data_IF_732746926454
#
_entry.id   IF_732746926454
#
_cell.length_a   1.000
_cell.length_b   1.000
_cell.length_c   1.000
_cell.angle_alpha   90.00
_cell.angle_beta   90.00
_cell.angle_gamma   90.00
#
_symmetry.space_group_name_H-M   'P 1'
#
loop_
_entity.id
_entity.type
_entity.pdbx_description
1 polymer ?
#
# COMPACT_ATOMS: atom_id res chain seq x y z
N UNK A 1 27.04 24.34 40.57
CA UNK A 1 27.57 24.29 39.43
C UNK A 1 26.99 23.02 38.65
N UNK A 2 27.16 21.99 39.45
CA UNK A 2 26.15 20.55 38.72
C UNK A 2 24.53 20.72 39.24
N UNK A 3 24.12 21.25 39.90
CA UNK A 3 22.33 21.43 40.25
C UNK A 3 21.69 22.78 38.87
N UNK A 4 22.75 23.09 38.34
CA UNK A 4 21.98 24.05 36.87
C UNK A 4 22.25 22.93 35.71
N UNK A 5 23.05 22.48 35.47
CA UNK A 5 23.37 21.24 35.04
C UNK A 5 22.41 20.33 34.43
N UNK A 6 22.00 19.97 35.76
CA UNK A 6 21.30 18.60 35.98
C UNK A 6 19.82 18.97 35.40
N UNK A 7 19.50 20.42 36.06
CA UNK A 7 18.26 21.27 35.19
C UNK A 7 18.17 21.40 33.46
N UNK A 8 19.00 21.89 33.01
CA UNK A 8 19.56 21.96 31.71
C UNK A 8 19.07 20.26 31.08
N UNK A 9 19.65 19.44 32.00
CA UNK A 9 19.45 17.83 30.77
C UNK A 9 18.36 17.56 30.95
N UNK A 10 18.00 17.89 31.63
CA UNK A 10 16.02 17.11 32.21
C UNK A 10 14.96 17.86 31.54
N UNK A 11 15.64 19.18 31.14
CA UNK A 11 14.84 20.09 30.41
C UNK A 11 14.89 19.33 28.66
N UNK A 12 16.49 19.46 28.70
CA UNK A 12 16.50 18.58 27.17
C UNK A 12 15.68 17.10 27.33
N UNK A 13 16.29 16.51 27.79
CA UNK A 13 15.60 15.00 27.99
C UNK A 13 13.92 15.19 28.00
N UNK A 14 13.22 15.98 27.86
CA UNK A 14 11.31 15.90 28.13
C UNK A 14 11.34 16.47 26.97
N UNK A 15 12.08 17.58 26.79
CA UNK A 15 11.66 18.09 25.33
C UNK A 15 11.90 17.05 23.77
N UNK A 16 12.92 16.13 24.03
CA UNK A 16 13.28 15.80 23.30
C UNK A 16 12.51 14.00 23.17
N UNK A 17 11.66 13.90 23.77
CA UNK A 17 10.35 12.80 24.18
C UNK A 17 9.61 12.98 23.23
N UNK A 18 9.15 14.28 22.68
CA UNK A 18 8.18 14.58 22.12
C UNK A 18 8.37 14.32 20.61
N UNK A 19 9.40 13.85 19.87
CA UNK A 19 9.81 13.20 18.70
C UNK A 19 9.05 11.69 18.18
N UNK A 20 8.89 11.15 19.43
CA UNK A 20 8.52 9.92 19.21
C UNK A 20 7.39 9.35 18.78
N UNK A 21 7.15 10.15 17.53
CA UNK A 21 4.83 9.62 17.33
C UNK A 21 4.94 9.13 15.96
N UNK A 22 5.84 8.56 14.97
CA UNK A 22 6.34 7.93 13.54
C UNK A 22 5.44 6.57 14.02
N UNK A 23 4.32 6.24 13.92
CA UNK A 23 4.05 4.76 14.30
C UNK A 23 4.89 3.80 13.00
N UNK A 24 5.43 2.81 13.83
CA UNK A 24 6.01 1.68 12.28
C UNK A 24 4.45 1.04 11.79
N UNK A 25 4.54 1.82 10.97
CA UNK A 25 3.37 0.99 9.84
C UNK A 25 3.94 -0.54 10.02
N UNK A 26 3.57 -1.85 10.46
CA UNK A 26 4.07 -3.09 10.04
C UNK A 26 3.41 -3.45 8.96
N UNK A 27 4.47 -3.30 8.01
CA UNK A 27 3.66 -3.26 6.31
C UNK A 27 3.86 -4.81 5.40
N UNK A 28 4.66 -5.32 6.61
CA UNK A 28 3.85 -7.52 6.44
C UNK A 28 2.77 -7.53 6.90
N UNK A 29 2.44 -6.95 8.73
CA UNK A 29 0.93 -7.16 7.98
C UNK A 29 -0.11 -6.94 6.88
N UNK A 30 0.33 -5.50 6.58
CA UNK A 30 -0.88 -5.33 5.49
C UNK A 30 -0.81 -5.91 4.48
N UNK A 31 0.61 -6.21 3.77
CA UNK A 31 0.70 -6.95 2.65
C UNK A 31 -0.01 -8.06 2.41
N UNK A 32 0.23 -9.18 3.52
CA UNK A 32 -0.36 -10.45 3.98
C UNK A 32 -2.04 -10.38 4.26
N UNK A 33 -2.84 -9.41 5.10
CA UNK A 33 -3.97 -8.61 4.77
C UNK A 33 -4.80 -8.43 3.48
N UNK A 34 -3.85 -7.62 2.99
CA UNK A 34 -4.21 -7.24 1.43
C UNK A 34 -4.65 -8.06 0.38
N UNK A 35 -3.36 -9.51 0.31
CA UNK A 35 -2.51 -10.03 -0.76
C UNK A 35 -4.25 -11.31 -1.05
N UNK A 36 -4.63 -11.56 0.52
CA UNK A 36 -6.20 -12.56 0.35
C UNK A 36 -6.84 -11.51 -0.09
N UNK A 37 -7.06 -9.87 0.03
CA UNK A 37 -8.37 -9.54 -0.48
C UNK A 37 -8.62 -8.85 -2.08
N UNK A 38 -6.98 -9.22 -2.68
CA UNK A 38 -6.59 -8.65 -4.06
C UNK A 38 -6.90 -10.01 -4.90
N UNK A 39 -6.93 -11.07 -4.49
CA UNK A 39 -7.92 -12.42 -5.21
C UNK A 39 -8.78 -12.27 -6.56
N UNK A 40 -9.33 -11.45 -5.79
CA UNK A 40 -10.53 -10.50 -7.08
C UNK A 40 -9.86 -9.81 -8.09
N UNK A 41 -8.63 -9.21 -8.07
CA UNK A 41 -7.86 -8.53 -9.21
C UNK A 41 -7.19 -9.47 -10.03
N UNK A 42 -6.86 -11.12 -10.21
CA UNK A 42 -6.01 -12.21 -10.66
C UNK A 42 -6.59 -11.82 -11.76
N UNK A 43 -7.97 -12.02 -12.49
CA UNK A 43 -8.39 -11.99 -13.56
C UNK A 43 -8.34 -10.26 -14.33
N UNK A 44 -8.10 -9.33 -13.83
CA UNK A 44 -6.94 -8.08 -14.57
C UNK A 44 -6.10 -8.55 -15.19
N UNK A 45 -5.39 -9.40 -14.27
CA UNK A 45 -3.89 -9.50 -14.98
C UNK A 45 -3.56 -9.12 -16.54
N UNK A 46 -3.93 -10.33 -16.95
CA UNK A 46 -4.01 -10.25 -19.06
C UNK A 46 -4.44 -9.08 -19.58
N UNK A 47 -5.35 -8.54 -18.96
CA UNK A 47 -5.71 -6.95 -19.78
C UNK A 47 -4.37 -5.85 -19.21
N UNK A 48 -4.22 -5.71 -17.64
CA UNK A 48 -3.04 -4.93 -17.18
C UNK A 48 -1.34 -5.28 -17.62
N UNK A 49 -1.26 -6.85 -17.50
CA UNK A 49 0.18 -6.97 -18.49
C UNK A 49 -0.16 -6.78 -19.97
N UNK A 50 -1.21 -6.07 -20.98
CA UNK A 50 -1.07 -6.18 -22.43
C UNK A 50 -1.39 -7.25 -23.15
N UNK A 51 -1.70 -8.68 -22.34
CA UNK A 51 -2.26 -9.68 -23.03
C UNK A 51 -3.75 -9.71 -23.85
N UNK A 52 -4.43 -9.48 -22.90
CA UNK A 52 -6.20 -8.65 -23.38
C UNK A 52 -6.26 -8.23 -23.83
N UNK A 53 -7.41 -7.73 -24.99
CA UNK A 53 -7.47 -6.36 -25.41
C UNK A 53 -8.43 -5.90 -24.52
N UNK A 54 -9.44 -6.41 -23.65
CA UNK A 54 -10.22 -5.94 -22.67
C UNK A 54 -10.15 -6.84 -21.49
N UNK A 55 -10.49 -5.49 -20.20
CA UNK A 55 -10.96 -6.79 -18.80
C UNK A 55 -12.00 -8.00 -18.72
N UNK A 56 -12.14 -8.75 -18.20
CA UNK A 56 -12.98 -10.01 -18.07
C UNK A 56 -13.70 -9.47 -16.98
N UNK A 57 -14.80 -9.85 -17.63
CA UNK A 57 -16.48 -9.30 -16.71
C UNK A 57 -16.44 -9.28 -15.13
N UNK A 58 -15.41 -10.10 -14.51
CA UNK A 58 -15.26 -10.45 -13.32
C UNK A 58 -13.97 -9.86 -12.76
N UNK A 59 -13.23 -9.32 -13.42
CA UNK A 59 -12.24 -8.08 -13.26
C UNK A 59 -13.02 -6.72 -12.80
N UNK A 60 -14.04 -6.54 -13.69
CA UNK A 60 -14.42 -5.01 -13.38
C UNK A 60 -15.06 -5.02 -11.71
N UNK A 61 -16.26 -5.95 -11.51
CA UNK A 61 -16.66 -6.62 -11.10
C UNK A 61 -15.79 -6.95 -9.45
N UNK A 62 -14.53 -7.17 -9.36
CA UNK A 62 -13.78 -7.76 -8.42
C UNK A 62 -13.46 -5.81 -7.84
N UNK A 63 -12.91 -5.17 -8.61
CA UNK A 63 -12.27 -3.95 -8.88
C UNK A 63 -12.88 -3.26 -7.98
N UNK A 64 -14.57 -3.10 -8.67
CA UNK A 64 -15.14 -2.36 -7.93
C UNK A 64 -16.06 -2.79 -6.48
N UNK A 65 -15.70 -3.63 -5.93
CA UNK A 65 -15.67 -4.15 -4.82
C UNK A 65 -15.04 -4.13 -4.00
N UNK A 66 -13.62 -4.00 -4.24
CA UNK A 66 -11.95 -3.84 -3.48
C UNK A 66 -12.08 -2.04 -3.60
N UNK A 67 -12.41 -0.99 -4.26
CA UNK A 67 -12.72 -0.05 -4.50
C UNK A 67 -13.76 0.64 -3.18
N UNK A 68 -14.84 -0.15 -3.03
CA UNK A 68 -15.67 -0.14 -1.72
C UNK A 68 -15.33 -0.23 -0.69
N UNK A 69 -14.71 -1.10 -1.02
CA UNK A 69 -14.72 -2.01 0.83
C UNK A 69 -13.06 -2.16 1.30
N UNK A 70 -12.21 -1.59 0.14
CA UNK A 70 -10.81 -2.43 0.51
C UNK A 70 -9.41 -1.40 0.01
N UNK A 71 -9.67 -0.04 0.26
CA UNK A 71 -8.72 1.13 -0.44
C UNK A 71 -7.24 1.21 0.46
N UNK A 72 -7.53 0.31 1.38
CA UNK A 72 -5.92 0.58 1.81
C UNK A 72 -4.78 -0.28 1.13
N UNK A 73 -5.85 -1.50 0.78
CA UNK A 73 -5.18 -2.58 -0.01
C UNK A 73 -5.15 -2.32 -1.24
N UNK A 74 -5.80 -1.34 -2.37
CA UNK A 74 -5.59 -1.17 -3.58
C UNK A 74 -4.52 -0.10 -3.42
N UNK A 75 -4.13 0.72 -2.60
CA UNK A 75 -2.97 2.04 -2.61
C UNK A 75 -1.88 1.08 -2.23
N UNK A 76 -2.17 0.06 -1.11
CA UNK A 76 -0.50 -0.80 -0.98
C UNK A 76 -0.25 -1.08 -1.92
N UNK A 77 -1.00 -1.79 -3.00
CA UNK A 77 -0.22 -1.94 -4.29
C UNK A 77 0.20 -1.58 -5.20
N UNK A 78 -0.63 -0.58 -5.31
CA UNK A 78 -0.67 0.58 -6.38
C UNK A 78 1.05 1.24 -5.87
N UNK A 79 1.58 1.55 -4.53
CA UNK A 79 2.46 1.51 -4.01
C UNK A 79 3.65 1.24 -4.62
N UNK A 80 3.51 -0.25 -3.64
CA UNK A 80 4.36 -1.54 -3.83
C UNK A 80 4.71 -2.31 -5.17
N UNK A 81 4.21 -2.14 -6.20
CA UNK A 81 3.82 -2.74 -7.34
C UNK A 81 4.75 -3.39 -8.16
N UNK A 82 5.97 -2.69 -7.91
CA UNK A 82 7.76 -3.11 -8.54
C UNK A 82 7.72 -4.01 -7.19
N UNK A 83 7.48 -4.32 -6.52
CA UNK A 83 7.90 -5.14 -5.04
C UNK A 83 8.06 -6.68 -5.73
N UNK A 84 9.54 -7.06 -5.84
CA UNK A 84 9.21 -8.53 -5.88
C UNK A 84 8.65 -9.58 -5.09
N UNK A 85 8.25 -9.30 -4.10
CA UNK A 85 7.13 -10.06 -3.03
C UNK A 85 5.92 -10.26 -3.56
N UNK A 86 5.48 -9.09 -4.44
CA UNK A 86 4.28 -9.27 -5.06
C UNK A 86 3.96 -9.94 -6.23
N UNK A 87 4.80 -11.00 -6.56
CA UNK A 87 4.91 -12.09 -7.27
C UNK A 87 5.03 -11.53 -8.84
N UNK A 88 6.31 -10.59 -9.19
CA UNK A 88 6.72 -10.55 -10.28
C UNK A 88 6.31 -10.18 -11.43
N UNK A 89 4.97 -9.63 -10.97
CA UNK A 89 3.69 -9.08 -12.55
C UNK A 89 4.38 -8.05 -12.57
N UNK A 90 4.62 -7.91 -14.35
CA UNK A 90 4.86 -6.60 -15.05
C UNK A 90 3.58 -5.39 -15.07
N UNK A 91 3.13 -4.84 -14.44
CA UNK A 91 1.95 -4.02 -14.62
C UNK A 91 2.19 -3.02 -16.08
N UNK A 92 1.58 -3.29 -17.54
CA UNK A 92 1.31 -1.53 -18.01
C UNK A 92 0.55 -0.82 -17.06
N UNK A 93 1.29 0.37 -16.66
CA UNK A 93 0.54 1.41 -16.20
C UNK A 93 -0.38 2.20 -16.83
N UNK A 94 -0.55 2.20 -18.39
CA UNK A 94 -1.00 2.70 -18.62
C UNK A 94 -2.94 2.19 -19.00
N UNK A 95 -2.36 0.92 -19.05
CA UNK A 95 -3.40 -0.05 -19.28
C UNK A 95 -4.59 -0.12 -18.00
N UNK A 96 -3.58 -0.14 -16.91
CA UNK A 96 -3.68 0.16 -15.83
C UNK A 96 -4.92 1.14 -14.74
N UNK A 97 -4.23 2.65 -15.92
CA UNK A 97 -4.61 3.61 -15.82
C UNK A 97 -6.73 3.73 -16.19
N UNK A 98 -6.42 3.16 -17.17
CA UNK A 98 -7.64 2.73 -18.08
C UNK A 98 -9.22 2.08 -17.70
N UNK A 99 -8.64 1.35 -16.42
CA UNK A 99 -9.55 0.66 -16.14
C UNK A 99 -10.89 0.81 -15.35
N UNK A 100 -10.41 1.97 -14.86
CA UNK A 100 -11.87 2.54 -14.71
C UNK A 100 -13.15 3.25 -15.89
N UNK A 101 -12.62 3.65 -16.87
CA UNK A 101 -13.10 4.00 -17.72
C UNK A 101 -13.59 3.02 -18.84
N UNK A 102 -13.68 1.70 -19.03
CA UNK A 102 -13.76 0.83 -19.26
C UNK A 102 -15.06 0.15 -18.69
#
# INVERSE_FOLDING_TARGET
MLYHNTKAMIHFLLLASMIVGIGMADSSKDKDECTAQLTGLASCLPYVEGQGKSPAPDCCSGLKTLLKTNKKCLCLIIKDRNDPDLGGIVINVTLALDLPTV
#
